data_IF_099348202595
#
_entry.id   IF_099348202595
#
_cell.length_a   1.000
_cell.length_b   1.000
_cell.length_c   1.000
_cell.angle_alpha   90.00
_cell.angle_beta   90.00
_cell.angle_gamma   90.00
#
_symmetry.space_group_name_H-M   'P 1'
#
loop_
_entity.id
_entity.type
_entity.pdbx_description
1 polymer ?
#
# COMPACT_ATOMS: atom_id res chain seq x y z
N UNK A 1 -2.68 -26.39 13.27
CA UNK A 1 -3.45 -25.25 14.24
C UNK A 1 -1.92 -24.64 13.78
N UNK A 2 -2.91 -23.13 14.37
CA UNK A 2 -1.86 -22.36 15.00
C UNK A 2 -1.89 -22.01 15.99
N UNK A 3 -0.66 -21.97 16.41
CA UNK A 3 -0.27 -21.57 17.70
C UNK A 3 -0.59 -20.86 18.49
N UNK A 4 -1.59 -20.76 19.77
CA UNK A 4 -1.42 -19.48 20.37
C UNK A 4 -0.55 -18.16 20.77
N UNK A 5 0.49 -18.79 20.63
CA UNK A 5 2.07 -17.66 20.83
C UNK A 5 1.96 -17.05 19.30
N UNK A 6 1.89 -17.62 18.15
CA UNK A 6 1.71 -17.28 16.53
C UNK A 6 0.80 -15.89 16.53
N UNK A 7 -0.56 -16.46 17.41
CA UNK A 7 -1.66 -15.12 17.07
C UNK A 7 -1.52 -13.77 17.88
N UNK A 8 -0.89 -14.35 18.75
CA UNK A 8 -0.97 -13.23 19.93
C UNK A 8 0.74 -12.16 19.70
N UNK A 9 1.76 -12.84 19.27
CA UNK A 9 3.05 -11.66 18.88
C UNK A 9 2.50 -11.35 17.20
N UNK A 10 1.36 -12.09 16.02
CA UNK A 10 1.66 -11.64 14.98
C UNK A 10 0.60 -10.34 15.40
N UNK A 11 -0.43 -10.18 15.96
CA UNK A 11 -1.42 -9.21 16.25
C UNK A 11 -0.61 -8.00 16.91
N UNK A 12 0.13 -8.27 18.28
CA UNK A 12 1.59 -7.17 18.61
C UNK A 12 1.67 -6.57 17.32
N UNK A 13 2.48 -7.13 16.72
CA UNK A 13 3.50 -6.82 15.56
C UNK A 13 2.34 -5.92 14.32
N UNK A 14 1.34 -6.44 14.26
CA UNK A 14 0.63 -5.57 13.06
C UNK A 14 0.09 -4.11 13.82
N UNK A 15 -0.22 -4.23 15.35
CA UNK A 15 -0.29 -3.15 16.35
C UNK A 15 0.53 -2.28 15.83
N UNK A 16 2.13 -2.46 16.09
CA UNK A 16 2.80 -1.38 15.59
C UNK A 16 3.43 -1.46 14.47
N UNK A 17 2.64 -1.76 13.49
CA UNK A 17 3.11 -1.65 11.58
C UNK A 17 3.73 -2.64 10.94
N UNK A 18 4.36 -3.76 12.02
CA UNK A 18 4.99 -4.80 11.48
C UNK A 18 4.44 -5.75 10.85
N UNK A 19 4.26 -6.16 9.78
CA UNK A 19 3.53 -7.44 8.65
C UNK A 19 4.41 -7.96 7.83
N UNK A 20 3.77 -9.59 7.40
CA UNK A 20 4.80 -9.92 6.20
C UNK A 20 5.44 -11.14 6.66
N UNK A 21 5.77 -11.66 7.96
CA UNK A 21 6.10 -12.42 8.96
C UNK A 21 5.29 -13.84 8.67
N UNK A 22 6.01 -14.96 8.28
CA UNK A 22 5.97 -16.08 7.64
C UNK A 22 5.55 -17.18 8.63
N UNK A 23 5.08 -17.84 9.17
CA UNK A 23 4.93 -19.19 9.71
C UNK A 23 6.16 -19.51 10.65
N UNK A 24 7.14 -19.72 9.69
CA UNK A 24 8.26 -20.54 9.73
C UNK A 24 8.96 -19.05 10.74
N UNK A 25 9.20 -17.94 10.40
CA UNK A 25 9.52 -16.76 11.30
C UNK A 25 9.59 -16.62 12.85
N UNK A 26 8.12 -17.38 12.89
CA UNK A 26 7.47 -16.81 14.28
C UNK A 26 7.96 -18.63 14.73
N UNK A 27 8.13 -19.69 14.33
CA UNK A 27 8.85 -20.48 14.79
C UNK A 27 10.09 -20.83 15.09
N UNK A 28 10.95 -19.82 14.38
CA UNK A 28 12.57 -19.02 15.07
C UNK A 28 12.89 -18.51 15.97
N UNK A 29 11.84 -17.70 15.83
CA UNK A 29 11.77 -17.20 17.24
C UNK A 29 11.45 -17.97 18.54
N UNK A 30 10.45 -18.69 18.34
CA UNK A 30 9.91 -19.48 19.61
C UNK A 30 11.68 -20.18 19.76
N UNK A 31 11.97 -20.77 19.01
CA UNK A 31 13.15 -21.64 19.43
C UNK A 31 14.76 -20.73 19.91
N UNK A 32 14.65 -19.55 19.19
CA UNK A 32 15.81 -18.69 19.67
C UNK A 32 15.96 -17.74 21.12
N UNK A 33 14.28 -17.85 21.65
CA UNK A 33 14.15 -17.29 22.90
C UNK A 33 14.05 -18.06 23.95
N UNK A 34 14.00 -19.40 23.28
CA UNK A 34 13.82 -20.61 24.23
C UNK A 34 12.25 -21.17 25.01
N UNK A 35 11.17 -20.68 23.99
CA UNK A 35 10.06 -20.92 24.74
C UNK A 35 9.63 -22.09 24.42
N UNK A 36 9.32 -22.80 25.32
CA UNK A 36 9.27 -24.61 26.16
C UNK A 36 7.78 -24.83 25.35
N UNK A 37 6.71 -24.03 25.10
CA UNK A 37 5.32 -23.84 25.43
C UNK A 37 4.99 -22.81 24.33
N UNK A 38 4.55 -23.38 23.36
CA UNK A 38 3.73 -22.92 22.69
C UNK A 38 2.55 -21.91 22.26
N UNK A 39 1.52 -23.19 23.29
CA UNK A 39 0.31 -22.95 23.51
C UNK A 39 -0.01 -22.45 25.01
N UNK A 40 1.07 -21.92 25.78
CA UNK A 40 1.13 -21.37 26.89
C UNK A 40 2.02 -20.27 27.48
N UNK A 41 2.45 -19.14 26.12
CA UNK A 41 3.34 -18.20 26.36
C UNK A 41 3.31 -17.38 27.52
N UNK A 42 4.33 -17.34 28.47
CA UNK A 42 4.61 -15.57 29.17
C UNK A 42 3.97 -14.22 28.77
N UNK A 43 4.17 -13.50 29.36
CA UNK A 43 3.48 -12.36 28.66
C UNK A 43 5.48 -11.51 28.76
N UNK A 44 6.26 -12.44 29.55
CA UNK A 44 7.85 -11.56 29.25
C UNK A 44 8.11 -12.13 27.86
N UNK A 45 7.77 -13.33 27.41
CA UNK A 45 8.05 -14.27 26.23
C UNK A 45 7.64 -13.84 25.67
N UNK A 46 6.67 -12.92 25.04
CA UNK A 46 5.64 -12.61 24.16
C UNK A 46 6.23 -11.29 23.88
N UNK A 47 6.99 -10.30 24.54
CA UNK A 47 7.74 -9.27 24.30
C UNK A 47 8.44 -9.56 23.71
N UNK A 48 9.47 -10.04 24.45
CA UNK A 48 10.84 -10.65 23.84
C UNK A 48 10.54 -11.47 22.09
N UNK A 49 9.86 -12.22 21.99
CA UNK A 49 9.20 -12.60 20.92
C UNK A 49 9.30 -11.01 19.79
N UNK A 50 8.14 -10.12 20.26
CA UNK A 50 8.13 -9.05 19.48
C UNK A 50 9.14 -8.30 19.15
N UNK A 51 9.96 -7.96 20.59
CA UNK A 51 10.79 -7.30 19.73
C UNK A 51 12.35 -8.33 19.14
N UNK A 52 12.24 -9.24 19.26
CA UNK A 52 13.05 -10.25 18.83
C UNK A 52 12.71 -9.67 17.09
N UNK A 53 11.58 -10.26 16.62
CA UNK A 53 11.27 -10.12 15.97
C UNK A 53 11.13 -8.74 14.56
N UNK A 54 10.54 -7.56 16.10
CA UNK A 54 11.26 -6.49 15.51
C UNK A 54 12.67 -6.23 15.17
N UNK A 55 13.76 -6.56 15.75
CA UNK A 55 15.07 -6.31 15.77
C UNK A 55 15.72 -7.21 14.15
N UNK A 56 15.41 -8.44 14.21
CA UNK A 56 15.15 -9.34 12.87
C UNK A 56 14.74 -8.41 12.02
N UNK A 57 13.75 -7.90 12.08
CA UNK A 57 13.45 -7.15 10.30
C UNK A 57 14.04 -6.17 10.16
N UNK A 58 14.33 -5.50 11.38
CA UNK A 58 15.23 -4.08 11.45
C UNK A 58 16.88 -4.17 11.31
N UNK A 59 17.08 -5.31 11.75
CA UNK A 59 18.66 -6.15 11.17
C UNK A 59 18.77 -6.57 9.70
N UNK A 60 17.06 -7.10 9.41
CA UNK A 60 17.32 -7.58 8.46
C UNK A 60 17.37 -6.71 7.29
N UNK A 61 16.98 -5.48 7.64
CA UNK A 61 17.16 -3.93 6.98
C UNK A 61 18.37 -3.07 7.37
N UNK A 62 19.53 -3.72 7.73
CA UNK A 62 20.54 -4.04 8.00
C UNK A 62 21.70 -5.15 8.51
N UNK A 63 22.67 -5.32 7.95
CA UNK A 63 23.85 -5.66 8.47
C UNK A 63 25.21 -5.21 7.55
N UNK A 64 24.99 -3.76 8.11
CA UNK A 64 26.57 -3.25 8.33
C UNK A 64 27.14 -3.54 9.65
N UNK A 65 27.37 -4.96 9.99
CA UNK A 65 28.21 -5.56 10.63
C UNK A 65 29.28 -5.23 9.57
N UNK A 66 30.19 -3.96 10.12
CA UNK A 66 31.52 -4.12 9.57
C UNK A 66 32.55 -5.14 10.10
N UNK A 67 32.40 -6.75 9.31
CA UNK A 67 32.66 -7.78 9.22
C UNK A 67 34.26 -7.83 8.31
N UNK A 68 34.99 -7.17 8.05
CA UNK A 68 36.24 -7.37 7.23
C UNK A 68 36.27 -8.69 6.47
N UNK A 69 35.19 -8.88 5.88
CA UNK A 69 35.03 -10.73 4.88
C UNK A 69 35.83 -10.04 4.29
N UNK A 70 36.88 -10.12 3.98
CA UNK A 70 38.21 -10.41 3.04
C UNK A 70 37.58 -11.09 1.60
N UNK A 71 36.81 -10.14 1.24
CA UNK A 71 36.64 -10.52 -0.46
C UNK A 71 36.90 -11.46 -0.90
N UNK A 72 37.13 -12.95 -1.00
CA UNK A 72 38.43 -13.89 -1.24
C UNK A 72 37.81 -13.86 -2.40
N UNK A 73 38.00 -12.45 -3.49
CA UNK A 73 37.49 -12.69 -4.74
C UNK A 73 38.79 -12.93 -5.69
N UNK A 74 38.73 -13.81 -5.93
CA UNK A 74 40.50 -14.35 -6.93
C UNK A 74 40.11 -13.70 -8.15
N UNK A 75 40.39 -12.11 -8.45
CA UNK A 75 40.88 -11.43 -9.49
C UNK A 75 41.98 -11.46 -10.03
N UNK A 76 42.01 -11.81 -11.34
CA UNK A 76 43.26 -11.83 -11.96
C UNK A 76 43.79 -10.23 -12.16
N UNK A 77 45.38 -10.10 -11.09
CA UNK A 77 45.96 -9.29 -10.86
C UNK A 77 46.04 -8.72 -12.53
N UNK A 78 45.60 -7.89 -13.12
CA UNK A 78 45.59 -6.86 -14.33
C UNK A 78 45.97 -5.65 -14.53
N UNK A 79 47.21 -5.43 -14.97
CA UNK A 79 47.71 -4.16 -15.22
C UNK A 79 46.36 -3.10 -15.93
N UNK A 80 46.21 -1.86 -15.44
CA UNK A 80 45.79 -0.75 -15.34
C UNK A 80 44.83 -0.32 -16.73
N UNK A 81 43.83 -1.57 -16.95
CA UNK A 81 42.54 -1.32 -17.85
C UNK A 81 41.35 -1.28 -17.16
N UNK A 82 40.86 0.26 -17.76
CA UNK A 82 39.19 0.25 -17.70
C UNK A 82 38.66 -0.82 -17.74
N UNK A 83 37.49 -1.31 -17.01
CA UNK A 83 36.87 -2.58 -16.80
C UNK A 83 35.57 -2.26 -17.94
N UNK A 84 35.71 -3.18 -18.67
CA UNK A 84 34.80 -3.33 -19.94
C UNK A 84 33.30 -3.41 -19.37
N UNK A 85 32.50 -2.90 -20.45
CA UNK A 85 30.95 -3.14 -20.30
C UNK A 85 29.83 -4.73 -20.02
N UNK A 86 31.23 -5.77 -20.32
CA UNK A 86 30.48 -7.06 -19.41
C UNK A 86 30.97 -7.34 -18.39
N UNK A 87 32.39 -6.76 -17.68
CA UNK A 87 32.57 -6.91 -16.61
C UNK A 87 31.88 -6.00 -15.28
N UNK A 88 31.88 -5.07 -15.70
CA UNK A 88 31.00 -4.08 -15.01
C UNK A 88 29.66 -4.96 -14.71
N UNK A 89 29.13 -5.24 -15.46
CA UNK A 89 27.62 -5.83 -15.74
C UNK A 89 27.72 -7.11 -14.24
N UNK A 90 29.31 -8.18 -14.89
CA UNK A 90 29.11 -9.52 -14.10
C UNK A 90 29.22 -9.07 -12.71
N UNK A 91 29.74 -7.81 -12.11
CA UNK A 91 30.51 -7.41 -10.95
C UNK A 91 28.79 -6.77 -10.02
N UNK A 92 28.45 -6.21 -11.20
CA UNK A 92 26.86 -6.00 -10.62
C UNK A 92 25.97 -6.89 -10.39
N UNK A 93 26.03 -8.05 -11.27
CA UNK A 93 25.42 -9.32 -10.31
C UNK A 93 26.28 -9.92 -9.46
N UNK A 94 27.22 -10.07 -9.03
CA UNK A 94 28.06 -10.70 -8.05
C UNK A 94 27.43 -9.87 -7.08
N UNK A 95 27.66 -8.53 -6.88
CA UNK A 95 27.35 -7.63 -5.77
C UNK A 95 25.97 -7.16 -5.55
N UNK A 96 25.11 -7.75 -6.66
CA UNK A 96 23.64 -8.03 -5.81
C UNK A 96 23.02 -8.97 -5.24
N UNK A 97 23.89 -10.56 -5.74
CA UNK A 97 23.54 -11.83 -5.32
C UNK A 97 24.11 -11.75 -3.82
N UNK A 98 25.46 -10.60 -3.44
CA UNK A 98 26.16 -10.62 -2.23
C UNK A 98 25.08 -10.12 -1.53
N UNK A 99 24.51 -9.31 -1.75
CA UNK A 99 23.53 -8.29 -1.38
C UNK A 99 22.15 -8.96 -1.08
N UNK A 100 21.95 -10.29 -1.78
CA UNK A 100 20.73 -10.91 -1.63
C UNK A 100 19.53 -10.31 -2.21
N UNK A 101 20.03 -9.42 -3.14
CA UNK A 101 19.20 -9.17 -4.28
C UNK A 101 19.29 -9.62 -5.43
N UNK A 102 18.37 -10.10 -5.95
CA UNK A 102 18.15 -10.71 -7.69
C UNK A 102 17.23 -9.59 -8.18
N UNK A 103 18.57 -9.54 -9.35
CA UNK A 103 17.86 -8.31 -9.89
C UNK A 103 17.96 -9.19 -11.51
N UNK A 104 16.80 -8.33 -12.66
CA UNK A 104 16.75 -9.05 -13.63
C UNK A 104 17.90 -8.06 -14.51
N UNK A 105 18.26 -9.28 -16.04
CA UNK A 105 19.24 -8.40 -16.90
C UNK A 105 19.07 -7.08 -17.03
N UNK A 106 17.61 -6.71 -17.19
CA UNK A 106 17.91 -4.78 -17.36
C UNK A 106 18.01 -4.14 -16.81
N UNK A 107 17.77 -4.74 -15.32
CA UNK A 107 17.51 -3.75 -14.23
C UNK A 107 19.97 -3.91 -14.24
N UNK A 108 20.18 -4.93 -14.44
CA UNK A 108 21.84 -5.21 -14.28
C UNK A 108 22.76 -4.13 -15.49
N UNK A 109 22.21 -4.16 -16.54
CA UNK A 109 22.62 -3.53 -17.48
C UNK A 109 22.36 -1.64 -17.49
N UNK A 110 21.15 -1.84 -17.18
CA UNK A 110 20.80 -0.09 -16.18
C UNK A 110 21.90 0.42 -15.46
N UNK A 111 22.04 -0.49 -14.34
CA UNK A 111 23.21 -0.11 -13.24
C UNK A 111 24.31 -0.15 -13.23
N UNK A 112 25.04 -1.26 -14.48
CA UNK A 112 25.90 -0.97 -14.98
C UNK A 112 26.37 0.59 -15.92
N UNK A 113 25.48 0.38 -16.66
CA UNK A 113 25.33 1.76 -17.15
C UNK A 113 25.65 3.03 -16.32
N UNK A 114 25.16 3.14 -15.44
CA UNK A 114 25.18 4.36 -14.66
C UNK A 114 26.23 4.67 -13.49
N UNK A 115 27.33 3.45 -13.86
CA UNK A 115 29.02 3.64 -13.72
C UNK A 115 29.49 4.69 -14.17
N UNK A 116 30.66 5.35 -12.94
CA UNK A 116 31.94 6.11 -14.15
C UNK A 116 32.42 4.96 -14.73
N UNK A 117 32.86 5.40 -16.33
CA UNK A 117 33.61 4.88 -17.65
C UNK A 117 35.30 4.84 -17.16
N UNK A 118 35.78 5.65 -15.72
CA UNK A 118 37.04 5.65 -15.38
C UNK A 118 37.31 4.75 -14.44
N UNK A 119 36.77 4.08 -13.75
CA UNK A 119 36.95 3.02 -12.52
C UNK A 119 37.64 1.81 -13.29
N UNK A 120 38.99 1.80 -13.15
CA UNK A 120 39.86 0.80 -14.15
C UNK A 120 40.21 -0.32 -12.70
N UNK A 121 39.86 -0.48 -11.40
CA UNK A 121 39.59 -1.22 -10.35
C UNK A 121 38.79 -1.95 -10.24
N UNK A 122 38.33 -3.51 -10.27
CA UNK A 122 37.65 -4.25 -10.06
C UNK A 122 36.94 -4.33 -8.21
N UNK A 123 37.49 -3.94 -7.49
CA UNK A 123 37.28 -3.37 -6.08
C UNK A 123 36.87 -2.07 -5.85
N UNK A 124 37.47 -1.00 -6.83
CA UNK A 124 36.97 0.05 -6.54
C UNK A 124 35.13 0.18 -7.04
N UNK A 125 34.80 -0.76 -7.93
CA UNK A 125 33.88 -0.58 -9.01
C UNK A 125 32.62 -1.54 -8.16
N UNK A 126 33.05 -2.73 -7.33
CA UNK A 126 32.41 -3.08 -6.39
C UNK A 126 31.44 -2.42 -5.08
N UNK A 127 32.50 -1.74 -4.97
CA UNK A 127 32.25 -0.56 -3.69
C UNK A 127 30.91 0.18 -4.26
N UNK A 128 31.36 0.83 -5.72
CA UNK A 128 30.39 1.84 -6.24
C UNK A 128 29.17 0.86 -6.66
N UNK A 129 29.33 0.05 -7.17
CA UNK A 129 28.02 -1.03 -7.51
C UNK A 129 27.02 -0.89 -6.03
N UNK A 130 27.47 -1.66 -5.21
CA UNK A 130 26.96 -1.36 -4.05
C UNK A 130 25.89 -0.16 -4.06
N UNK A 131 27.00 0.98 -4.20
CA UNK A 131 26.08 2.19 -4.22
C UNK A 131 25.04 2.58 -5.37
N UNK A 132 25.45 2.00 -6.63
CA UNK A 132 24.48 2.29 -7.60
C UNK A 132 23.29 1.06 -7.06
N UNK A 133 23.48 -0.07 -7.20
CA UNK A 133 22.01 -0.96 -6.85
C UNK A 133 21.38 -0.09 -5.66
N UNK A 134 21.70 0.15 -5.13
CA UNK A 134 21.15 0.84 -3.52
C UNK A 134 20.35 2.24 -3.86
N UNK A 135 20.43 2.77 -4.48
CA UNK A 135 20.30 4.12 -5.51
C UNK A 135 19.31 3.58 -6.30
N UNK A 136 19.11 2.76 -7.38
CA UNK A 136 18.59 2.24 -8.23
C UNK A 136 16.89 1.72 -7.69
N UNK A 137 17.48 0.97 -6.30
CA UNK A 137 16.11 0.34 -5.57
C UNK A 137 15.70 1.57 -5.06
N UNK A 138 16.33 2.08 -4.58
CA UNK A 138 15.82 3.56 -3.75
C UNK A 138 14.23 4.09 -4.54
N UNK A 139 15.14 4.60 -6.05
CA UNK A 139 14.37 4.92 -6.95
C UNK A 139 13.00 4.31 -7.29
N UNK A 140 13.58 3.22 -7.52
CA UNK A 140 12.15 2.46 -7.35
C UNK A 140 10.61 2.20 -6.89
N UNK A 141 11.29 2.03 -5.44
CA UNK A 141 10.63 2.20 -4.52
C UNK A 141 10.20 3.80 -4.44
N UNK A 142 10.36 4.70 -4.75
CA UNK A 142 10.06 6.17 -4.85
C UNK A 142 8.93 6.08 -5.93
N UNK A 143 9.07 5.77 -7.30
CA UNK A 143 8.38 5.49 -8.44
C UNK A 143 7.18 4.38 -7.75
N UNK A 144 6.96 3.64 -7.35
CA UNK A 144 5.71 2.61 -6.67
C UNK A 144 5.12 3.97 -5.72
N UNK A 145 5.74 4.54 -5.03
CA UNK A 145 4.85 5.22 -4.04
C UNK A 145 4.20 6.60 -4.65
N UNK A 146 4.95 7.00 -5.42
CA UNK A 146 4.23 8.18 -6.09
C UNK A 146 3.31 7.67 -6.98
N UNK A 147 3.36 6.73 -7.88
CA UNK A 147 2.56 5.87 -8.39
C UNK A 147 1.08 5.49 -8.03
N UNK A 148 1.39 5.27 -6.45
CA UNK A 148 0.71 4.59 -5.23
C UNK A 148 -0.31 5.74 -4.99
N UNK A 149 0.46 7.06 -4.95
CA UNK A 149 -0.03 8.19 -4.06
C UNK A 149 -1.03 8.64 -5.18
N UNK A 150 -0.70 8.88 -6.32
CA UNK A 150 -1.76 9.25 -7.65
C UNK A 150 -2.99 8.21 -7.40
N UNK A 151 -2.71 6.80 -7.72
CA UNK A 151 -3.69 6.38 -7.89
C UNK A 151 -4.75 6.44 -6.16
N UNK A 152 -4.53 6.67 -5.40
CA UNK A 152 -5.35 6.97 -4.17
C UNK A 152 -5.88 8.47 -4.19
N UNK A 153 -5.10 8.59 -4.94
CA UNK A 153 -5.95 10.52 -5.40
C UNK A 153 -7.09 10.46 -6.06
N UNK A 154 -6.92 9.63 -7.51
CA UNK A 154 -7.63 9.69 -8.39
C UNK A 154 -9.10 8.71 -7.58
N UNK A 155 -8.90 8.20 -7.01
CA UNK A 155 -9.56 7.10 -6.19
C UNK A 155 -10.35 8.15 -5.19
N UNK A 156 -9.81 8.92 -4.79
CA UNK A 156 -10.66 9.89 -3.66
C UNK A 156 -10.89 10.71 -4.37
N UNK A 157 -10.77 11.24 -5.78
CA UNK A 157 -11.22 12.54 -6.64
C UNK A 157 -12.78 11.50 -6.92
N UNK A 158 -12.88 10.34 -7.68
CA UNK A 158 -14.13 9.69 -8.09
C UNK A 158 -14.85 9.66 -7.04
N UNK A 159 -14.33 9.27 -5.73
CA UNK A 159 -15.68 9.39 -4.63
C UNK A 159 -15.90 10.16 -3.93
N UNK A 160 -15.20 11.15 -4.41
CA UNK A 160 -16.31 12.78 -4.10
C UNK A 160 -16.97 13.37 -5.29
N UNK A 161 -16.42 13.14 -6.05
CA UNK A 161 -17.29 13.47 -7.22
C UNK A 161 -18.83 12.75 -7.00
N UNK A 162 -18.40 11.28 -7.06
CA UNK A 162 -19.97 10.69 -6.67
C UNK A 162 -20.64 11.06 -5.59
N UNK A 163 -20.15 11.47 -4.57
CA UNK A 163 -21.28 11.77 -3.81
C UNK A 163 -21.78 12.93 -3.67
N UNK A 164 -20.77 13.94 -4.17
CA UNK A 164 -21.51 15.23 -4.76
C UNK A 164 -22.78 15.08 -5.52
N UNK A 165 -22.34 14.09 -6.58
CA UNK A 165 -23.75 13.75 -7.47
C UNK A 165 -24.57 13.58 -6.66
N UNK A 166 -24.59 11.88 -6.06
CA UNK A 166 -26.05 11.62 -5.10
C UNK A 166 -26.49 13.35 -4.14
N UNK A 167 -25.28 13.59 -3.72
CA UNK A 167 -25.71 14.99 -2.77
C UNK A 167 -27.20 15.72 -3.87
N UNK A 168 -26.95 16.18 -5.06
CA UNK A 168 -27.22 17.05 -5.77
C UNK A 168 -28.90 16.41 -6.36
N UNK A 169 -28.66 14.71 -6.79
CA UNK A 169 -29.84 13.74 -7.32
C UNK A 169 -30.86 13.97 -5.76
N UNK A 170 -30.61 13.68 -4.85
CA UNK A 170 -31.34 13.53 -3.13
C UNK A 170 -32.08 14.97 -3.33
N UNK A 171 -30.93 16.18 -3.72
CA UNK A 171 -32.01 17.77 -3.56
C UNK A 171 -33.11 18.03 -4.13
N UNK A 172 -32.45 16.89 -5.68
CA UNK A 172 -33.26 16.93 -6.74
C UNK A 172 -34.64 16.43 -6.55
N UNK A 173 -34.58 14.96 -5.80
CA UNK A 173 -35.66 14.16 -5.77
C UNK A 173 -36.86 14.72 -4.35
N UNK A 174 -35.98 15.47 -3.55
CA UNK A 174 -36.60 16.54 -2.37
C UNK A 174 -37.35 17.57 -2.73
N UNK A 175 -37.27 18.26 -3.51
CA UNK A 175 -37.84 19.01 -4.41
C UNK A 175 -38.80 18.63 -5.46
N UNK A 176 -38.95 17.54 -6.44
CA UNK A 176 -39.31 16.78 -7.14
C UNK A 176 -40.84 16.71 -5.96
N UNK A 177 -40.43 16.11 -5.05
CA UNK A 177 -41.70 15.64 -4.16
C UNK A 177 -42.04 16.43 -3.65
N UNK A 178 -41.49 17.49 -2.59
CA UNK A 178 -42.16 18.54 -2.56
C UNK A 178 -42.98 19.74 -3.43
N UNK A 179 -42.82 19.60 -4.88
CA UNK A 179 -44.03 20.00 -6.21
C UNK A 179 -44.80 19.18 -6.17
N UNK A 180 -44.79 17.42 -6.41
CA UNK A 180 -45.87 16.57 -6.60
C UNK A 180 -46.79 16.88 -4.79
N UNK A 181 -46.67 17.20 -3.83
CA UNK A 181 -47.48 17.30 -3.14
C UNK A 181 -48.25 18.26 -2.95
N UNK A 182 -47.65 19.40 -3.49
CA UNK A 182 -48.39 20.93 -3.60
C UNK A 182 -49.37 20.72 -4.92
N UNK A 183 -48.77 20.27 -5.38
CA UNK A 183 -49.79 19.99 -6.88
C UNK A 183 -51.11 19.32 -6.27
N UNK A 184 -51.13 18.21 -5.88
CA UNK A 184 -51.93 17.28 -5.44
C UNK A 184 -52.88 18.25 -4.39
N UNK A 185 -52.11 18.87 -3.20
CA UNK A 185 -53.08 19.77 -2.67
C UNK A 185 -53.77 20.37 -3.33
N UNK A 186 -53.27 21.18 -4.18
CA UNK A 186 -53.66 22.30 -5.24
C UNK A 186 -54.88 21.69 -5.87
N UNK A 187 -54.50 20.53 -6.40
CA UNK A 187 -55.87 19.67 -7.22
C UNK A 187 -56.86 18.98 -6.25
N UNK A 188 -56.42 18.94 -5.25
CA UNK A 188 -57.80 18.53 -4.13
C UNK A 188 -58.58 19.46 -3.45
N UNK A 189 -58.31 20.98 -3.15
CA UNK A 189 -58.52 22.04 -3.42
C UNK A 189 -59.54 22.65 -4.34
N UNK A 190 -58.96 22.46 -5.85
CA UNK A 190 -59.42 22.80 -6.80
C UNK A 190 -61.21 22.08 -7.14
N UNK A 191 -60.66 21.11 -6.88
CA UNK A 191 -61.97 19.83 -6.92
C UNK A 191 -62.89 20.11 -5.43
N UNK A 192 -62.92 20.75 -4.61
CA UNK A 192 -63.32 20.81 -3.49
C UNK A 192 -64.12 21.64 -3.84
N UNK A 193 -63.86 22.67 -4.53
CA UNK A 193 -64.22 24.45 -5.03
C UNK A 193 -65.01 24.09 -6.09
N UNK A 194 -64.77 23.49 -7.04
CA UNK A 194 -66.07 22.66 -8.61
C UNK A 194 -66.90 22.32 -7.68
N UNK A 195 -66.76 20.94 -7.02
CA UNK A 195 -67.89 20.17 -6.77
C UNK A 195 -68.57 21.35 -6.00
N UNK A 196 -68.22 22.21 -4.45
CA UNK A 196 -69.22 23.14 -4.16
C UNK A 196 -70.28 24.08 -5.34
N UNK A 197 -68.69 24.44 -5.93
CA UNK A 197 -69.98 25.38 -7.10
C UNK A 197 -71.09 24.32 -8.13
N UNK A 198 -70.65 23.08 -8.34
CA UNK A 198 -71.64 22.42 -8.88
C UNK A 198 -72.97 22.22 -7.93
N UNK A 199 -72.85 21.89 -6.64
CA UNK A 199 -73.40 21.69 -5.47
C UNK A 199 -74.39 22.76 -5.25
N UNK A 200 -74.25 24.30 -5.35
CA UNK A 200 -74.40 25.19 -5.57
C UNK A 200 -75.45 25.82 -6.64
N UNK A 201 -75.09 25.43 -7.64
CA UNK A 201 -76.15 25.12 -9.17
C UNK A 201 -76.82 24.41 -9.08
N UNK A 202 -76.60 23.27 -8.58
CA UNK A 202 -78.05 22.20 -8.49
C UNK A 202 -78.89 22.34 -7.67
N UNK A 203 -78.68 23.09 -6.21
CA UNK A 203 -79.53 23.40 -5.84
C UNK A 203 -80.04 24.51 -6.09
N UNK A 204 -79.78 25.56 -6.45
CA UNK A 204 -80.31 26.63 -7.27
C UNK A 204 -81.51 26.26 -8.08
N UNK A 205 -80.85 25.10 -9.15
CA UNK A 205 -81.53 24.60 -10.65
C UNK A 205 -83.18 23.54 -9.44
N UNK A 206 -83.26 22.75 -8.71
CA UNK A 206 -84.01 22.09 -7.84
C UNK A 206 -84.89 23.07 -7.29
N UNK A 207 -84.71 24.53 -6.99
CA UNK A 207 -85.23 25.14 -5.91
C UNK A 207 -85.69 26.83 -7.16
N UNK A 208 -85.85 26.78 -7.92
CA UNK A 208 -86.13 27.42 -8.95
C UNK A 208 -87.03 29.12 -8.71
N UNK A 209 -87.70 28.45 -7.47
CA UNK A 209 -88.88 29.94 -7.36
C UNK A 209 -88.98 29.70 -4.90
N UNK A 210 -88.30 30.41 -4.49
CA UNK A 210 -88.32 31.39 -3.16
C UNK A 210 -88.51 32.37 -3.13
#
# INVERSE_FOLDING_TARGET
MANKFINIVRNRLYKKGYQGFTKQEFIDCAIDIGLSDMDNPKAEELSKAVEFLIDKQLNQLSPLEEEENTVNVTLPEREETALTKSEKQELVQQQSEAMGITLSEQDVIAIASNSDEQIASGVAFLKEARGLITQYLANQVNAYRQQSTQLLGDISGAVNDASSQISQIDEGINQGLSRILGGVAATAERRKSDNRATLSRLRAALNPGN
#
